data_IF_815842080771
#
_entry.id   IF_815842080771
#
_cell.length_a   1.000
_cell.length_b   1.000
_cell.length_c   1.000
_cell.angle_alpha   90.00
_cell.angle_beta   90.00
_cell.angle_gamma   90.00
#
_symmetry.space_group_name_H-M   'P 1'
#
loop_
_entity.id
_entity.type
_entity.pdbx_description
1 polymer ?
#
# COMPACT_ATOMS: atom_id res chain seq x y z
N UNK A 1 6.90 22.62 -15.85
CA UNK A 1 7.47 20.75 -16.02
C UNK A 1 6.96 20.42 -14.61
N UNK A 2 6.54 19.37 -13.93
CA UNK A 2 6.45 18.39 -13.07
C UNK A 2 7.89 18.57 -13.01
N UNK A 3 8.07 18.91 -11.34
CA UNK A 3 9.65 18.63 -10.91
C UNK A 3 10.25 17.16 -11.32
N UNK A 4 11.35 16.52 -11.46
CA UNK A 4 11.73 15.23 -11.95
C UNK A 4 11.37 14.47 -10.20
N UNK A 5 10.59 13.29 -10.63
CA UNK A 5 10.56 12.62 -9.03
C UNK A 5 12.02 12.24 -8.44
N UNK A 6 12.05 12.37 -7.44
CA UNK A 6 13.45 11.64 -7.10
C UNK A 6 13.59 9.92 -6.71
N UNK A 7 14.90 9.64 -6.82
CA UNK A 7 14.54 8.37 -7.23
C UNK A 7 14.82 8.04 -6.31
N UNK A 8 14.17 7.15 -5.56
CA UNK A 8 13.94 6.73 -4.27
C UNK A 8 14.40 5.65 -3.55
N UNK A 9 15.31 5.01 -4.87
CA UNK A 9 15.85 3.38 -4.82
C UNK A 9 14.78 2.41 -5.01
N UNK A 10 14.61 1.42 -4.80
CA UNK A 10 13.91 0.09 -4.77
C UNK A 10 14.07 -0.83 -3.25
N UNK A 11 12.80 -0.21 -2.20
CA UNK A 11 12.42 -0.23 -1.04
C UNK A 11 12.45 -2.22 -1.45
N UNK A 12 13.25 -3.48 -0.34
CA UNK A 12 13.00 -4.51 -0.78
C UNK A 12 11.76 -5.41 0.44
N UNK A 13 11.53 -4.84 1.35
CA UNK A 13 10.90 -4.87 2.42
C UNK A 13 9.26 -4.28 2.44
N UNK A 14 8.77 -4.21 1.53
CA UNK A 14 7.06 -4.30 1.08
C UNK A 14 5.96 -5.54 1.52
N UNK A 15 5.29 -5.17 1.16
CA UNK A 15 4.00 -6.10 2.08
C UNK A 15 3.93 -6.74 0.62
N UNK A 16 4.30 -8.01 0.86
CA UNK A 16 3.82 -9.15 -0.49
C UNK A 16 2.79 -9.93 0.01
N UNK A 17 2.32 -11.06 -1.02
CA UNK A 17 1.08 -12.04 -0.67
C UNK A 17 1.20 -12.76 0.52
N UNK A 18 2.79 -13.17 0.78
CA UNK A 18 3.78 -14.08 1.78
C UNK A 18 3.23 -13.03 3.24
N UNK A 19 3.44 -12.17 3.35
CA UNK A 19 3.68 -11.27 4.22
C UNK A 19 1.79 -10.67 5.03
N UNK A 20 0.99 -10.65 4.33
CA UNK A 20 -0.33 -10.29 4.41
C UNK A 20 -0.88 -11.97 4.76
N UNK A 21 -0.19 -12.96 4.98
CA UNK A 21 -1.19 -14.78 4.69
C UNK A 21 -1.04 -14.95 6.41
N UNK A 22 -2.26 -15.37 7.00
CA UNK A 22 -1.97 -16.27 8.17
C UNK A 22 -0.89 -17.29 7.44
N UNK A 23 0.22 -17.33 8.59
CA UNK A 23 1.00 -18.35 7.74
C UNK A 23 0.40 -19.80 8.51
N UNK A 24 1.00 -20.59 8.49
CA UNK A 24 0.92 -22.49 8.42
C UNK A 24 0.67 -22.85 10.11
N UNK A 25 -0.20 -22.98 10.59
CA UNK A 25 0.22 -23.47 11.91
C UNK A 25 1.64 -24.04 12.57
N UNK A 26 1.98 -24.62 12.13
CA UNK A 26 3.19 -25.65 12.04
C UNK A 26 4.36 -24.16 11.69
N UNK A 27 4.69 -23.23 11.46
CA UNK A 27 5.31 -22.57 11.81
C UNK A 27 5.87 -21.61 12.83
N UNK A 28 7.10 -22.17 13.19
CA UNK A 28 8.18 -21.91 15.03
C UNK A 28 7.84 -20.14 14.74
N UNK A 29 6.78 -19.69 15.25
CA UNK A 29 6.33 -18.14 15.33
C UNK A 29 5.08 -17.82 14.65
N UNK A 30 4.12 -17.99 15.96
CA UNK A 30 2.48 -17.75 15.28
C UNK A 30 2.46 -16.03 15.65
N UNK A 31 2.50 -15.97 14.60
CA UNK A 31 2.48 -13.80 14.20
C UNK A 31 0.83 -13.97 13.48
N UNK A 32 0.15 -13.50 14.01
CA UNK A 32 -1.09 -13.54 13.40
C UNK A 32 -0.82 -12.51 11.89
N UNK A 33 -1.55 -12.72 10.98
CA UNK A 33 -1.86 -11.84 9.60
C UNK A 33 -2.29 -10.43 9.91
N UNK A 34 -1.18 -9.87 9.38
CA UNK A 34 -1.32 -8.28 9.27
C UNK A 34 -2.95 -7.84 9.02
N UNK A 35 -3.70 -9.01 8.27
CA UNK A 35 -4.89 -8.53 7.24
C UNK A 35 -5.80 -9.46 7.06
N UNK A 36 -6.48 -10.03 8.15
CA UNK A 36 -7.23 -11.39 8.02
C UNK A 36 -8.19 -11.68 6.67
N UNK A 37 -8.73 -10.71 6.36
CA UNK A 37 -9.66 -10.39 5.42
C UNK A 37 -8.44 -11.03 4.06
N UNK A 38 -7.27 -11.00 3.95
CA UNK A 38 -6.32 -11.20 2.94
C UNK A 38 -6.42 -13.05 2.39
N UNK A 39 -6.60 -13.27 3.13
CA UNK A 39 -6.96 -15.00 3.62
C UNK A 39 -7.92 -15.19 2.61
N UNK A 40 -8.86 -14.83 1.80
CA UNK A 40 -10.21 -14.56 1.47
C UNK A 40 -10.02 -14.16 -0.11
N UNK A 41 -8.76 -13.23 -0.40
CA UNK A 41 -8.49 -12.91 -1.70
C UNK A 41 -7.68 -13.64 -2.67
N UNK A 42 -8.09 -14.03 -3.79
CA UNK A 42 -7.07 -14.73 -3.97
C UNK A 42 -5.80 -14.30 -5.00
N UNK A 43 -4.73 -15.30 -4.39
CA UNK A 43 -3.36 -13.97 -4.51
C UNK A 43 -2.53 -13.59 -5.91
N UNK A 44 -3.41 -14.09 -6.80
CA UNK A 44 -3.00 -13.05 -8.08
C UNK A 44 -4.00 -11.90 -8.10
N UNK A 45 -5.27 -11.79 -7.71
CA UNK A 45 -5.80 -10.13 -7.12
C UNK A 45 -5.02 -9.85 -6.39
N UNK A 46 -4.64 -10.28 -4.98
CA UNK A 46 -4.05 -9.21 -3.97
C UNK A 46 -3.11 -9.21 -4.50
N UNK A 47 -1.98 -9.80 -5.69
CA UNK A 47 -0.63 -9.37 -5.90
C UNK A 47 -1.28 -8.10 -6.57
N UNK A 48 -1.92 -8.15 -7.76
CA UNK A 48 -1.90 -7.05 -8.52
C UNK A 48 -2.80 -5.30 -7.41
N UNK A 49 -3.32 -5.39 -6.52
CA UNK A 49 -3.89 -4.84 -5.40
C UNK A 49 -2.74 -4.50 -4.61
N UNK A 50 -1.46 -5.27 -4.52
CA UNK A 50 -0.71 -4.51 -3.76
C UNK A 50 0.51 -3.65 -4.61
N UNK A 51 0.46 -4.43 -6.00
CA UNK A 51 1.36 -3.64 -7.17
C UNK A 51 0.83 -2.26 -6.91
N UNK A 52 -0.47 -2.15 -7.88
CA UNK A 52 -1.28 -0.83 -8.03
C UNK A 52 -1.04 0.21 -6.68
N UNK A 53 -1.21 -0.48 -5.21
CA UNK A 53 -1.07 0.08 -3.81
C UNK A 53 0.18 0.42 -3.83
N UNK A 54 1.42 0.32 -4.51
CA UNK A 54 2.72 0.29 -4.29
C UNK A 54 3.25 1.81 -5.07
N UNK A 55 2.50 1.14 -6.20
CA UNK A 55 2.72 2.33 -7.25
C UNK A 55 2.18 3.51 -7.18
N UNK A 56 1.25 3.66 -6.69
CA UNK A 56 0.26 5.14 -5.91
C UNK A 56 0.83 5.39 -4.65
N UNK A 57 1.21 4.64 -4.18
CA UNK A 57 2.14 5.24 -2.46
C UNK A 57 3.36 6.21 -3.33
N UNK A 58 4.14 5.29 -3.73
CA UNK A 58 5.96 5.89 -4.50
C UNK A 58 5.04 7.09 -4.99
N UNK A 59 4.45 7.51 -6.44
CA UNK A 59 3.93 8.14 -6.76
C UNK A 59 3.16 9.62 -5.96
N UNK A 60 3.16 9.73 -4.79
CA UNK A 60 2.39 10.83 -3.96
C UNK A 60 3.88 11.19 -2.61
N UNK A 61 4.52 9.55 -2.71
CA UNK A 61 5.55 9.81 -1.08
C UNK A 61 6.47 11.07 -1.53
N UNK A 62 6.85 11.70 -0.18
CA UNK A 62 8.11 12.37 -0.25
C UNK A 62 9.44 11.95 -0.56
N UNK A 63 10.45 12.41 -1.30
CA UNK A 63 12.01 12.24 -1.07
C UNK A 63 12.44 11.42 -0.12
N UNK A 64 13.09 10.44 -0.19
CA UNK A 64 14.08 9.72 0.98
C UNK A 64 14.99 10.55 0.93
N UNK A 65 15.56 10.71 1.99
CA UNK A 65 17.32 11.17 1.84
C UNK A 65 18.12 10.33 1.54
N UNK A 66 19.27 10.90 0.77
CA UNK A 66 20.39 10.15 0.20
C UNK A 66 21.44 9.32 1.44
N UNK A 67 21.53 9.44 2.32
CA UNK A 67 21.52 9.16 3.25
C UNK A 67 20.81 7.52 3.77
N UNK A 68 19.47 7.28 3.39
CA UNK A 68 18.63 6.51 3.45
C UNK A 68 19.18 5.17 3.68
N UNK A 69 18.87 4.01 4.65
CA UNK A 69 19.36 2.70 4.20
C UNK A 69 18.59 2.17 3.04
N UNK A 70 19.57 1.71 2.25
CA UNK A 70 19.30 0.93 1.04
C UNK A 70 18.66 -0.20 1.11
N UNK A 71 17.56 -0.53 0.45
CA UNK A 71 16.75 -1.72 0.80
C UNK A 71 15.29 -1.86 1.93
N UNK A 72 15.79 -0.80 2.70
CA UNK A 72 14.73 -0.58 3.53
C UNK A 72 13.23 -0.25 3.19
N UNK A 73 12.29 -0.21 3.50
CA UNK A 73 11.53 0.53 3.31
C UNK A 73 10.41 1.21 4.91
N UNK A 74 10.56 2.61 4.75
CA UNK A 74 10.07 3.63 5.83
C UNK A 74 8.98 2.74 6.14
N UNK A 75 8.35 2.51 7.70
CA UNK A 75 7.52 2.08 8.30
C UNK A 75 5.96 3.24 7.94
N UNK A 76 5.88 4.33 7.62
CA UNK A 76 5.15 5.28 7.41
C UNK A 76 4.76 4.56 5.42
N UNK A 77 5.61 4.11 4.32
CA UNK A 77 5.81 3.92 3.37
C UNK A 77 4.54 2.63 3.41
N UNK A 78 5.32 1.65 4.12
CA UNK A 78 4.57 -0.11 4.45
C UNK A 78 3.03 0.23 5.35
N UNK A 79 2.91 1.38 6.04
CA UNK A 79 1.57 1.09 6.76
C UNK A 79 0.60 1.84 5.45
N UNK A 80 1.39 2.86 4.48
CA UNK A 80 0.18 3.34 3.57
C UNK A 80 -0.04 2.71 2.52
N UNK A 81 1.23 1.62 2.18
CA UNK A 81 0.94 0.43 1.08
C UNK A 81 -0.36 -0.58 1.73
N UNK A 82 -0.39 -1.25 2.81
CA UNK A 82 -0.65 -1.76 3.33
C UNK A 82 -2.50 -1.23 3.67
N UNK A 83 -2.67 0.31 4.02
CA UNK A 83 -4.09 0.40 3.65
C UNK A 83 -4.82 1.14 2.74
N UNK A 84 -3.61 1.55 1.56
CA UNK A 84 -3.91 1.49 0.17
C UNK A 84 -4.76 0.12 -0.56
N UNK A 85 -3.78 -0.81 -0.40
CA UNK A 85 -4.36 -2.29 -0.46
C UNK A 85 -5.64 -2.58 -0.20
N UNK A 86 -5.97 -2.42 1.16
CA UNK A 86 -7.32 -2.49 1.96
C UNK A 86 -8.33 -1.71 0.86
N UNK A 87 -8.15 -0.51 0.68
CA UNK A 87 -9.03 0.53 0.16
C UNK A 87 -9.35 -0.10 -0.99
N UNK A 88 -8.44 -0.17 -2.17
CA UNK A 88 -8.81 -1.11 -3.07
C UNK A 88 -9.51 -1.99 -3.58
N UNK A 89 -9.67 -3.12 -2.05
CA UNK A 89 -9.75 -4.35 -2.06
C UNK A 89 -11.67 -3.94 -1.94
N UNK A 90 -11.83 -3.00 -0.52
CA UNK A 90 -13.08 -2.61 0.00
C UNK A 90 -13.62 -1.96 -1.95
N UNK A 91 -13.06 -0.86 -2.05
CA UNK A 91 -13.61 -0.68 -3.68
C UNK A 91 -13.84 -1.81 -4.49
N UNK A 92 -13.15 -2.87 -4.44
CA UNK A 92 -13.71 -3.68 -5.52
C UNK A 92 -14.91 -4.81 -5.27
N UNK A 93 -14.83 -4.84 -4.08
CA UNK A 93 -16.04 -5.77 -3.27
C UNK A 93 -17.01 -4.61 -2.82
N UNK A 94 -17.81 -3.62 -3.14
CA UNK A 94 -18.38 -3.01 -2.93
C UNK A 94 -19.49 -2.76 -3.78
N UNK A 95 -18.45 -2.68 -5.16
CA UNK A 95 -18.76 -2.58 -6.62
C UNK A 95 -19.50 -4.19 -6.91
N UNK A 96 -19.60 -4.98 -6.00
CA UNK A 96 -20.30 -6.37 -6.58
C UNK A 96 -21.76 -6.41 -6.11
N UNK A 97 -22.24 -5.40 -5.92
CA UNK A 97 -23.81 -5.15 -5.84
C UNK A 97 -24.69 -5.06 -6.80
N UNK A 98 -24.27 -4.69 -7.86
CA UNK A 98 -24.92 -4.80 -9.40
C UNK A 98 -25.10 -5.07 -10.57
N UNK A 99 -24.11 -6.21 -10.36
CA UNK A 99 -24.12 -7.25 -12.07
C UNK A 99 -22.45 -7.95 -12.02
N UNK A 100 -22.97 -9.16 -11.21
CA UNK A 100 -22.26 -10.52 -12.03
C UNK A 100 -22.33 -10.96 -13.23
N UNK A 101 -22.16 -10.06 -13.97
CA UNK A 101 -21.79 -10.47 -15.39
C UNK A 101 -21.61 -10.30 -16.41
N UNK A 102 -20.38 -10.90 -17.08
CA UNK A 102 -19.60 -10.82 -18.39
C UNK A 102 -18.75 -9.82 -18.63
N UNK A 103 -17.40 -9.70 -18.25
CA UNK A 103 -16.62 -8.73 -18.95
C UNK A 103 -16.35 -7.51 -17.99
N UNK A 104 -14.40 -7.39 -17.85
CA UNK A 104 -13.86 -6.69 -17.29
C UNK A 104 -14.11 -5.98 -15.33
N UNK A 105 -13.25 -6.55 -15.13
CA UNK A 105 -12.91 -5.78 -14.00
C UNK A 105 -12.18 -4.68 -13.99
N UNK A 106 -12.96 -3.23 -14.03
CA UNK A 106 -12.59 -2.26 -13.83
C UNK A 106 -12.84 -2.03 -12.52
N UNK A 107 -10.79 -2.00 -12.32
CA UNK A 107 -10.33 -1.20 -10.98
C UNK A 107 -10.39 0.39 -11.33
N UNK A 108 -11.53 0.75 -10.89
CA UNK A 108 -11.58 2.26 -10.80
C UNK A 108 -10.17 2.90 -9.75
N UNK A 109 -9.19 3.56 -10.08
CA UNK A 109 -8.27 3.80 -9.05
C UNK A 109 -8.39 5.18 -8.08
N UNK A 110 -8.97 4.81 -7.12
CA UNK A 110 -9.50 5.79 -6.09
C UNK A 110 -8.15 6.46 -5.82
N UNK A 111 -8.23 7.96 -5.77
CA UNK A 111 -7.04 9.11 -5.08
C UNK A 111 -6.96 8.28 -3.88
N UNK A 112 -5.72 8.00 -3.78
CA UNK A 112 -5.21 7.84 -2.16
C UNK A 112 -5.85 8.63 -1.24
N UNK A 113 -6.41 7.70 -0.04
CA UNK A 113 -7.08 8.51 1.24
C UNK A 113 -6.32 9.53 1.95
N UNK A 114 -7.22 10.55 2.26
CA UNK A 114 -6.57 11.68 2.88
C UNK A 114 -5.77 11.18 4.14
N UNK A 115 -5.97 10.29 4.70
CA UNK A 115 -4.95 9.79 6.28
C UNK A 115 -3.97 9.12 5.58
N UNK A 116 -3.89 8.53 4.32
CA UNK A 116 -2.64 8.28 3.52
C UNK A 116 -1.91 9.07 3.18
N UNK A 117 -1.88 10.18 2.61
CA UNK A 117 -1.45 11.22 2.45
C UNK A 117 -0.88 12.08 3.59
N UNK A 118 -1.37 12.24 4.25
CA UNK A 118 -1.05 12.51 5.69
C UNK A 118 0.13 11.69 6.58
N UNK A 119 -0.27 10.38 6.22
CA UNK A 119 0.71 9.51 6.98
C UNK A 119 2.47 9.77 6.34
N UNK A 120 2.14 10.12 4.89
CA UNK A 120 3.09 10.15 3.65
C UNK A 120 3.94 11.48 3.63
N UNK A 121 3.01 12.51 4.11
CA UNK A 121 3.51 13.46 3.57
C UNK A 121 2.71 14.35 4.88
N UNK A 122 3.12 14.42 6.54
CA UNK A 122 2.30 15.13 7.27
C UNK A 122 2.84 16.47 7.73
N UNK A 123 1.58 17.29 7.65
CA UNK A 123 1.54 18.55 7.49
C UNK A 123 2.57 18.90 8.91
N UNK A 124 3.74 19.45 8.84
CA UNK A 124 4.25 19.82 10.22
C UNK A 124 3.75 21.14 10.17
N UNK A 125 3.47 21.77 11.52
CA UNK A 125 3.38 23.08 11.25
C UNK A 125 4.75 23.85 11.59
N UNK A 126 5.31 24.86 10.66
CA UNK A 126 6.68 25.49 10.42
C UNK A 126 6.45 25.79 11.73
N UNK A 127 7.59 25.88 12.86
CA UNK A 127 7.91 27.01 13.58
C UNK A 127 8.25 28.13 13.33
N UNK A 128 7.26 29.14 13.41
CA UNK A 128 7.70 30.40 13.11
C UNK A 128 8.38 31.22 14.35
N UNK A 129 9.81 31.05 13.91
CA UNK A 129 10.86 31.65 15.13
C UNK A 129 10.37 32.85 15.57
N UNK A 130 10.44 32.73 16.69
CA UNK A 130 9.88 34.12 17.23
C UNK A 130 11.43 34.39 17.67
#
# INVERSE_FOLDING_TARGET
MPAPQPDYGTPRDWHDVASLRTPPVDTVGDQPAVWEAADHIPDALLGDLLDVARDSVIAFAPVLPEDYPLGKCPASYRLAHLMQTRNLWNAVEVDSSGGFGDGEYTIRPMPLDWIIKQILRPKTGVPVAL
#
